data_IF_704510085497
#
_entry.id   IF_704510085497
#
_cell.length_a   1.000
_cell.length_b   1.000
_cell.length_c   1.000
_cell.angle_alpha   90.00
_cell.angle_beta   90.00
_cell.angle_gamma   90.00
#
_symmetry.space_group_name_H-M   'P 1'
#
loop_
_entity.id
_entity.type
_entity.pdbx_description
1 polymer ?
#
# COMPACT_ATOMS: atom_id res chain seq x y z
N UNK A 1 -6.20 -10.10 -8.70
CA UNK A 1 -5.23 -10.23 -9.07
C UNK A 1 -5.03 -10.31 -10.72
N UNK A 2 -4.34 -9.95 -11.83
CA UNK A 2 -4.32 -10.02 -13.32
C UNK A 2 -2.73 -9.52 -13.31
N UNK A 3 -2.31 -10.56 -14.36
CA UNK A 3 -1.04 -10.72 -15.19
C UNK A 3 -0.69 -9.42 -16.11
N UNK A 4 0.24 -8.91 -16.51
CA UNK A 4 0.92 -7.74 -17.02
C UNK A 4 1.77 -8.47 -17.37
N UNK A 5 2.62 -7.92 -18.44
CA UNK A 5 3.57 -6.99 -18.84
C UNK A 5 4.89 -6.75 -17.06
N UNK A 6 4.55 -6.23 -16.45
CA UNK A 6 5.39 -5.83 -14.92
C UNK A 6 5.10 -6.90 -14.17
N UNK A 7 4.63 -8.36 -14.33
CA UNK A 7 4.10 -9.04 -13.68
C UNK A 7 3.33 -9.29 -13.11
N UNK A 8 2.35 -9.94 -11.92
CA UNK A 8 1.42 -10.35 -11.39
C UNK A 8 1.21 -9.41 -10.31
N UNK A 9 0.13 -8.25 -10.55
CA UNK A 9 -0.38 -7.16 -9.78
C UNK A 9 -1.29 -8.11 -9.09
N UNK A 10 -1.79 -7.64 -7.73
CA UNK A 10 -2.39 -7.46 -6.78
C UNK A 10 -3.18 -6.15 -6.13
N UNK A 11 -4.43 -5.78 -6.42
CA UNK A 11 -5.30 -4.47 -5.95
C UNK A 11 -5.44 -4.77 -4.75
N UNK A 12 -5.49 -3.66 -3.87
CA UNK A 12 -5.79 -3.21 -2.23
C UNK A 12 -6.49 -1.59 -2.04
N UNK A 13 -7.35 -2.11 -1.49
CA UNK A 13 -8.10 -0.21 -1.23
C UNK A 13 -7.85 0.43 0.16
N UNK A 14 -7.12 1.24 0.46
CA UNK A 14 -6.74 1.86 1.26
C UNK A 14 -6.35 1.29 2.53
N UNK A 15 -7.30 1.06 3.61
CA UNK A 15 -7.53 0.81 4.32
C UNK A 15 -7.12 -1.24 4.95
N UNK A 16 -7.26 -1.99 3.74
CA UNK A 16 -7.03 -3.10 3.66
C UNK A 16 -5.19 -3.03 3.71
N UNK A 17 -4.33 -2.25 3.75
CA UNK A 17 -2.81 -2.19 4.31
C UNK A 17 -2.62 -2.26 5.75
N UNK A 18 -3.84 -1.93 6.43
CA UNK A 18 -3.77 -2.09 7.65
C UNK A 18 -3.61 -3.24 8.09
N UNK A 19 -3.60 -4.61 7.36
CA UNK A 19 -4.16 -6.12 8.13
C UNK A 19 -3.24 -6.60 6.86
N UNK A 20 -2.13 -6.94 7.27
CA UNK A 20 -0.54 -7.70 6.72
C UNK A 20 -1.27 -8.92 6.58
N UNK A 21 -2.28 -9.68 6.73
CA UNK A 21 -2.50 -10.75 6.31
C UNK A 21 -3.59 -10.59 4.88
N UNK A 22 -4.00 -9.54 4.48
CA UNK A 22 -3.90 -9.31 3.47
C UNK A 22 -3.13 -9.44 2.32
N UNK A 23 -1.77 -8.80 2.56
CA UNK A 23 -0.99 -8.49 1.81
C UNK A 23 0.09 -9.64 1.96
N UNK A 24 -0.03 -10.47 2.60
CA UNK A 24 0.77 -11.63 3.09
C UNK A 24 -0.51 -12.71 2.69
N UNK A 25 -1.55 -12.55 2.08
CA UNK A 25 -2.47 -13.49 1.28
C UNK A 25 -1.95 -13.14 -0.19
N UNK A 26 -1.86 -11.84 -0.33
CA UNK A 26 -1.58 -11.63 -1.99
C UNK A 26 -0.18 -12.59 -2.30
N UNK A 27 0.87 -12.37 -1.55
CA UNK A 27 1.83 -12.09 -1.90
C UNK A 27 2.23 -14.00 -1.98
N UNK A 28 1.55 -14.92 -0.97
CA UNK A 28 1.43 -16.07 -1.13
C UNK A 28 0.63 -16.40 -2.27
N UNK A 29 -0.41 -15.83 -3.12
CA UNK A 29 -0.73 -16.36 -4.76
C UNK A 29 -0.10 -15.55 -5.28
N UNK A 30 1.13 -15.63 -4.97
CA UNK A 30 2.45 -15.11 -6.31
C UNK A 30 2.30 -13.53 -7.16
N UNK A 31 1.80 -13.24 -6.41
CA UNK A 31 1.87 -11.32 -6.23
C UNK A 31 3.19 -10.97 -6.42
N UNK A 32 3.51 -10.08 -7.33
CA UNK A 32 5.16 -9.70 -7.37
C UNK A 32 5.07 -7.93 -7.57
N UNK A 33 3.28 -7.90 -7.62
CA UNK A 33 3.41 -6.16 -7.23
C UNK A 33 1.87 -5.56 -6.54
N UNK A 34 1.98 -5.04 -5.62
CA UNK A 34 0.59 -4.53 -4.80
C UNK A 34 0.15 -2.96 -5.10
N UNK A 35 -0.71 -2.93 -5.59
CA UNK A 35 -1.45 -1.39 -6.23
C UNK A 35 -2.24 -0.85 -5.21
N UNK A 36 -1.99 -0.13 -4.36
CA UNK A 36 -3.11 0.47 -3.50
C UNK A 36 -3.25 1.65 -3.63
N UNK A 37 -4.60 2.64 -4.38
CA UNK A 37 -5.34 3.68 -4.62
C UNK A 37 -5.32 3.87 -2.84
N UNK A 38 -5.26 5.35 -2.28
CA UNK A 38 -5.22 5.16 -0.65
C UNK A 38 -5.68 6.81 -0.59
N UNK A 39 -6.12 7.12 0.78
CA UNK A 39 -6.70 8.82 0.77
C UNK A 39 -6.49 8.21 2.11
N UNK A 40 -4.86 8.86 2.86
CA UNK A 40 -4.61 8.91 3.95
C UNK A 40 -4.88 10.36 4.79
N UNK A 41 -5.03 10.07 5.85
CA UNK A 41 -6.06 11.44 6.70
C UNK A 41 -4.52 12.21 7.06
N UNK A 42 -4.31 13.28 7.13
CA UNK A 42 -3.40 14.69 6.93
C UNK A 42 -3.22 14.81 8.28
N UNK A 43 -2.90 14.02 9.03
CA UNK A 43 -2.89 14.38 10.40
C UNK A 43 -1.61 14.94 11.11
N UNK A 44 -1.60 15.44 11.68
CA UNK A 44 -0.12 16.09 12.66
C UNK A 44 1.00 14.94 13.37
N UNK A 45 2.03 15.37 12.69
CA UNK A 45 3.20 14.52 13.18
C UNK A 45 4.17 15.65 13.44
N UNK A 46 4.86 14.97 14.44
CA UNK A 46 6.51 15.45 14.87
C UNK A 46 7.13 15.35 13.51
N UNK A 47 8.33 16.81 13.48
CA UNK A 47 8.65 17.50 12.57
C UNK A 47 10.06 15.79 12.76
N UNK A 48 10.25 15.18 11.21
CA UNK A 48 11.14 14.75 10.68
C UNK A 48 10.50 13.06 10.92
N UNK A 49 9.57 12.86 11.30
CA UNK A 49 9.07 11.15 11.13
C UNK A 49 8.46 11.21 9.97
N UNK A 50 8.15 9.76 9.01
CA UNK A 50 7.43 9.14 8.21
C UNK A 50 5.98 9.29 9.08
N UNK A 51 4.80 9.28 8.00
CA UNK A 51 3.55 8.75 8.19
C UNK A 51 3.50 7.57 8.23
N UNK A 52 2.82 7.02 9.37
CA UNK A 52 2.47 5.17 10.26
C UNK A 52 2.27 4.47 8.78
N UNK A 53 1.23 5.11 8.00
CA UNK A 53 0.85 4.39 6.63
C UNK A 53 1.94 4.48 5.50
N UNK A 54 2.94 4.88 5.76
CA UNK A 54 4.46 4.40 4.82
C UNK A 54 5.48 3.55 5.63
N UNK A 55 5.03 3.89 6.77
CA UNK A 55 6.13 2.68 7.43
C UNK A 55 5.14 1.25 7.54
N UNK A 56 3.87 1.43 7.54
CA UNK A 56 3.26 0.06 7.57
C UNK A 56 3.48 -0.50 5.83
N UNK A 57 3.55 0.36 4.50
CA UNK A 57 3.52 0.32 3.45
C UNK A 57 5.05 -1.06 3.22
N UNK A 58 6.04 -0.09 3.47
CA UNK A 58 7.56 -0.25 3.75
C UNK A 58 7.53 -1.23 4.36
N UNK A 59 6.82 -1.74 5.13
CA UNK A 59 7.26 -3.15 6.35
C UNK A 59 5.90 -4.38 5.41
N UNK A 60 5.13 -4.48 4.52
CA UNK A 60 4.28 -5.16 4.47
C UNK A 60 5.28 -5.55 2.63
N UNK A 61 6.02 -4.74 2.57
CA UNK A 61 7.02 -4.48 1.11
C UNK A 61 7.96 -5.64 1.79
N UNK A 62 8.83 -5.08 2.52
CA UNK A 62 9.72 -6.05 3.10
C UNK A 62 9.67 -7.51 3.40
N UNK A 63 8.42 -7.73 4.66
CA UNK A 63 8.62 -9.16 5.06
C UNK A 63 7.49 -9.76 3.78
N UNK A 64 6.68 -9.00 3.12
CA UNK A 64 6.51 -10.23 1.90
C UNK A 64 7.23 -10.39 0.38
N UNK A 65 8.68 -9.99 0.55
CA UNK A 65 9.14 -9.80 -0.25
C UNK A 65 8.57 -9.15 -1.84
N UNK A 66 7.74 -8.26 -1.76
CA UNK A 66 6.69 -7.88 -2.98
C UNK A 66 7.24 -5.90 -3.04
N UNK A 67 6.94 -5.58 -4.26
CA UNK A 67 6.84 -4.20 -4.51
C UNK A 67 5.26 -3.73 -4.15
N UNK A 68 5.21 -2.80 -3.89
CA UNK A 68 4.30 -2.15 -2.98
C UNK A 68 4.22 -0.75 -3.69
N UNK A 69 3.14 -0.65 -4.49
CA UNK A 69 2.67 1.22 -5.27
C UNK A 69 1.28 1.74 -3.97
N UNK A 70 1.82 3.13 -3.48
CA UNK A 70 0.50 3.20 -2.54
C UNK A 70 0.31 4.72 -3.51
N UNK A 71 -0.21 4.97 -4.25
CA UNK A 71 -1.15 6.50 -4.86
C UNK A 71 -1.97 7.01 -3.57
N UNK A 72 -1.34 8.09 -3.18
CA UNK A 72 -2.38 9.27 -2.26
C UNK A 72 -3.23 10.10 -2.89
N UNK A 73 -4.51 10.43 -2.97
CA UNK A 73 -4.71 11.46 -2.37
C UNK A 73 -4.28 12.89 -2.36
N UNK A 74 -3.98 13.63 -3.36
CA UNK A 74 -3.60 15.15 -2.66
C UNK A 74 -4.44 16.48 -2.49
N UNK A 75 -3.70 17.06 -2.17
CA UNK A 75 -4.90 19.03 -2.00
C UNK A 75 -6.23 18.82 -1.16
N UNK A 76 -6.93 19.15 -1.46
CA UNK A 76 -8.16 19.51 -0.84
C UNK A 76 -9.35 18.99 -1.66
N UNK A 77 -10.63 18.37 -0.92
CA UNK A 77 -11.35 18.01 -1.71
C UNK A 77 -12.12 18.98 -1.81
N UNK A 78 -12.89 19.04 -3.58
CA UNK A 78 -14.13 20.21 -4.11
C UNK A 78 -15.08 19.83 -2.79
N UNK A 79 -15.23 20.53 -1.93
CA UNK A 79 -16.55 20.74 -1.43
C UNK A 79 -17.47 22.05 -1.83
#
# INVERSE_FOLDING_TARGET
MVDTHLGRIAMMICYDLEFPEWVRLAALRGAQLLCAPVNWPDSPRPGFQRPAEVIRVQANASVNRLFVIACDRCGESAG
#
